data_IF_927541963163
#
_entry.id   IF_927541963163
#
_cell.length_a   1.000
_cell.length_b   1.000
_cell.length_c   1.000
_cell.angle_alpha   90.00
_cell.angle_beta   90.00
_cell.angle_gamma   90.00
#
_symmetry.space_group_name_H-M   'P 1'
#
loop_
_entity.id
_entity.type
_entity.pdbx_description
1 polymer ?
#
# COMPACT_ATOMS: atom_id res chain seq x y z
N UNK A 1 -13.06 -2.81 -32.93
CA UNK A 1 -12.60 -1.90 -33.17
C UNK A 1 -13.44 -0.40 -34.15
N UNK A 2 -13.34 0.39 -33.20
CA UNK A 2 -14.40 1.30 -34.09
C UNK A 2 -13.64 2.32 -34.99
N UNK A 3 -14.27 2.32 -36.30
CA UNK A 3 -13.05 3.19 -37.64
C UNK A 3 -12.90 4.57 -36.81
N UNK A 4 -13.65 5.36 -35.56
CA UNK A 4 -13.03 6.20 -35.11
C UNK A 4 -11.73 6.66 -34.38
N UNK A 5 -11.65 5.36 -33.69
CA UNK A 5 -9.95 4.75 -33.08
C UNK A 5 -8.96 4.37 -34.40
N UNK A 6 -9.20 3.89 -34.93
CA UNK A 6 -8.46 4.35 -36.57
C UNK A 6 -7.92 5.61 -36.94
N UNK A 7 -9.15 6.65 -37.03
CA UNK A 7 -8.59 8.06 -37.04
C UNK A 7 -7.74 8.94 -35.76
N UNK A 8 -8.31 8.65 -35.30
CA UNK A 8 -7.95 9.45 -33.52
C UNK A 8 -6.91 8.46 -33.35
N UNK A 9 -6.22 7.85 -32.99
CA UNK A 9 -5.57 6.50 -32.43
C UNK A 9 -5.78 6.19 -30.87
N UNK A 10 -5.30 5.39 -30.37
CA UNK A 10 -6.10 5.21 -29.02
C UNK A 10 -5.03 6.37 -27.69
N UNK A 11 -6.50 7.11 -26.88
CA UNK A 11 -5.63 7.81 -26.36
C UNK A 11 -4.49 7.23 -25.20
N UNK A 12 -4.70 6.42 -24.62
CA UNK A 12 -3.57 5.46 -23.72
C UNK A 12 -2.76 5.69 -24.17
N UNK A 13 -2.12 4.69 -25.50
CA UNK A 13 -1.35 4.51 -26.53
C UNK A 13 -0.50 5.94 -27.02
N UNK A 14 -1.34 7.35 -26.70
CA UNK A 14 -0.67 8.27 -26.99
C UNK A 14 -0.23 8.53 -25.60
N UNK A 15 -1.04 8.82 -24.85
CA UNK A 15 -0.52 9.10 -23.19
C UNK A 15 0.56 8.38 -22.92
N UNK A 16 0.65 7.26 -23.19
CA UNK A 16 1.85 6.30 -22.95
C UNK A 16 3.22 6.59 -23.48
N UNK A 17 3.02 7.42 -25.01
CA UNK A 17 4.20 7.91 -25.80
C UNK A 17 4.28 9.41 -25.53
N UNK A 18 3.75 9.85 -24.97
CA UNK A 18 4.26 11.56 -25.04
C UNK A 18 4.40 11.86 -23.35
N UNK A 19 3.49 10.91 -21.88
CA UNK A 19 3.97 11.58 -20.97
C UNK A 19 4.65 10.64 -20.33
N UNK A 20 4.16 9.22 -20.32
CA UNK A 20 5.42 8.37 -19.42
C UNK A 20 6.41 7.57 -20.32
N UNK A 21 7.22 7.42 -22.00
CA UNK A 21 8.29 7.27 -22.20
C UNK A 21 9.14 8.29 -21.85
N UNK A 22 8.86 9.21 -21.89
CA UNK A 22 10.32 10.55 -21.46
C UNK A 22 10.40 10.11 -20.27
N UNK A 23 9.68 10.02 -19.14
CA UNK A 23 9.89 10.18 -17.72
C UNK A 23 10.87 9.02 -17.33
N UNK A 24 10.46 7.77 -17.93
CA UNK A 24 11.35 6.81 -18.21
C UNK A 24 12.98 6.60 -18.93
N UNK A 25 12.94 7.43 -19.55
CA UNK A 25 13.96 8.01 -20.01
C UNK A 25 14.75 8.44 -19.16
N UNK A 26 14.25 9.73 -18.28
CA UNK A 26 14.87 10.19 -17.53
C UNK A 26 15.43 9.30 -16.22
N UNK A 27 14.44 8.35 -15.57
CA UNK A 27 14.66 7.54 -14.86
C UNK A 27 15.85 6.42 -15.39
N UNK A 28 15.86 6.12 -16.21
CA UNK A 28 16.86 5.37 -16.85
C UNK A 28 18.28 6.35 -16.84
N UNK A 29 18.54 7.19 -17.36
CA UNK A 29 20.14 8.11 -16.65
C UNK A 29 20.32 8.28 -15.73
N UNK A 30 19.24 8.32 -14.66
CA UNK A 30 19.86 8.31 -12.68
C UNK A 30 20.08 6.87 -12.91
N UNK A 31 20.22 5.83 -13.47
CA UNK A 31 20.19 4.24 -12.92
C UNK A 31 21.92 4.05 -13.07
N UNK A 32 23.15 4.66 -13.32
CA UNK A 32 23.88 4.47 -13.19
C UNK A 32 24.89 5.32 -11.84
N UNK A 33 24.44 6.10 -11.44
CA UNK A 33 24.55 7.03 -10.59
C UNK A 33 24.01 6.27 -9.31
N UNK A 34 22.38 5.73 -9.41
CA UNK A 34 22.01 4.67 -7.95
C UNK A 34 22.73 3.83 -7.81
N UNK A 35 23.28 3.24 -8.82
CA UNK A 35 24.02 2.00 -8.83
C UNK A 35 25.42 1.76 -8.04
N UNK A 36 25.89 3.35 -7.64
CA UNK A 36 27.22 3.92 -7.39
C UNK A 36 27.02 3.96 -5.56
N UNK A 37 25.81 4.15 -5.11
CA UNK A 37 25.17 4.75 -3.85
C UNK A 37 25.71 3.58 -3.29
N UNK A 38 26.34 3.67 -2.03
CA UNK A 38 26.59 2.77 -0.76
C UNK A 38 25.17 2.55 -0.25
N UNK A 39 24.84 1.24 0.46
CA UNK A 39 23.55 1.29 1.45
C UNK A 39 22.70 2.51 2.26
N UNK A 40 24.31 3.21 2.65
CA UNK A 40 24.05 4.42 3.87
C UNK A 40 23.97 5.54 2.97
N UNK A 41 24.27 6.02 1.41
CA UNK A 41 23.33 6.93 0.96
C UNK A 41 22.13 6.77 0.29
N UNK A 42 21.60 5.14 -0.18
CA UNK A 42 20.55 5.22 -0.42
C UNK A 42 19.56 5.29 0.52
N UNK A 43 19.70 4.93 1.88
CA UNK A 43 19.09 5.18 3.19
C UNK A 43 18.73 6.88 3.25
N UNK A 44 19.44 7.50 3.13
CA UNK A 44 19.75 9.33 3.02
C UNK A 44 19.43 9.64 1.98
N UNK A 45 18.74 9.08 0.89
CA UNK A 45 17.97 9.82 -0.17
C UNK A 45 16.08 9.70 0.30
N UNK A 46 15.80 9.10 1.37
CA UNK A 46 14.59 9.58 1.67
C UNK A 46 14.79 10.49 2.49
N UNK A 47 15.88 10.60 3.59
CA UNK A 47 15.82 11.80 4.20
C UNK A 47 16.11 13.23 3.38
N UNK A 48 16.44 13.41 2.08
CA UNK A 48 16.89 14.21 1.35
C UNK A 48 15.41 14.47 0.67
N UNK A 49 14.61 13.91 -0.03
CA UNK A 49 13.27 13.27 -0.59
C UNK A 49 12.47 14.61 0.24
N UNK A 50 12.61 13.88 1.35
CA UNK A 50 11.57 14.50 2.79
C UNK A 50 12.52 16.09 2.73
N UNK A 51 13.44 16.35 3.15
CA UNK A 51 13.81 18.04 2.99
C UNK A 51 13.20 18.09 1.95
N UNK A 52 13.38 18.08 0.65
CA UNK A 52 13.01 18.59 -0.91
C UNK A 52 11.31 19.24 -0.68
N UNK A 53 10.64 18.04 -0.48
CA UNK A 53 9.00 18.13 -0.53
C UNK A 53 9.09 19.55 1.01
N UNK A 54 9.71 19.64 1.91
CA UNK A 54 9.75 20.58 2.91
C UNK A 54 9.77 21.48 2.34
N UNK A 55 10.63 22.08 1.95
CA UNK A 55 11.13 23.58 0.82
C UNK A 55 10.01 23.60 -0.19
N UNK A 56 8.89 22.66 -0.96
CA UNK A 56 8.03 22.76 -1.71
C UNK A 56 8.04 22.26 -2.86
N UNK A 57 9.19 21.61 -2.88
CA UNK A 57 9.10 20.30 -4.07
C UNK A 57 8.11 19.87 -3.94
N UNK A 58 7.54 19.17 -5.31
CA UNK A 58 6.33 18.26 -5.36
C UNK A 58 6.73 16.57 -5.36
N UNK A 59 5.87 16.02 -5.12
CA UNK A 59 6.07 14.19 -5.49
C UNK A 59 6.19 14.20 -6.96
N UNK A 60 5.90 14.63 -7.94
CA UNK A 60 5.98 14.69 -9.39
C UNK A 60 7.54 15.21 -9.69
N UNK A 61 8.40 16.19 -8.92
CA UNK A 61 9.36 16.90 -9.35
C UNK A 61 10.24 15.75 -8.61
N UNK A 62 9.85 14.67 -7.58
CA UNK A 62 10.73 13.61 -7.34
C UNK A 62 10.41 12.61 -7.61
N UNK A 63 9.62 12.46 -8.43
CA UNK A 63 9.31 11.21 -9.02
C UNK A 63 10.60 10.48 -9.35
N UNK A 64 11.24 10.50 -10.44
CA UNK A 64 12.36 10.04 -11.51
C UNK A 64 13.54 9.77 -10.56
N UNK A 65 14.08 10.70 -9.18
CA UNK A 65 14.98 10.14 -8.73
C UNK A 65 14.33 9.25 -7.74
N UNK A 66 13.27 9.35 -7.11
CA UNK A 66 12.79 8.07 -6.36
C UNK A 66 11.98 6.85 -6.69
N UNK A 67 12.39 6.96 -7.94
CA UNK A 67 11.64 5.72 -8.97
C UNK A 67 13.23 4.95 -8.89
N UNK A 68 14.20 5.96 -9.33
CA UNK A 68 15.70 5.19 -9.70
C UNK A 68 15.87 4.96 -8.09
N UNK A 69 15.75 5.43 -7.04
CA UNK A 69 16.33 5.31 -5.55
C UNK A 69 15.56 3.52 -5.09
N UNK A 70 14.12 3.90 -5.21
CA UNK A 70 13.29 2.42 -5.03
C UNK A 70 13.58 1.20 -6.18
N UNK A 71 13.99 1.85 -7.94
CA UNK A 71 14.52 0.62 -8.73
C UNK A 71 15.88 0.00 -8.16
N UNK A 72 16.75 0.70 -7.59
CA UNK A 72 18.03 0.23 -7.14
C UNK A 72 17.89 -0.85 -5.73
N UNK A 73 17.16 -0.27 -5.05
CA UNK A 73 16.68 -0.40 -3.37
C UNK A 73 15.97 -1.84 -4.01
N UNK A 74 15.25 -2.54 -4.74
CA UNK A 74 14.77 -3.30 -5.08
C UNK A 74 15.91 -4.61 -5.87
N UNK A 75 16.48 -3.79 -6.51
CA UNK A 75 17.46 -5.07 -7.27
C UNK A 75 18.58 -5.10 -6.13
N UNK A 76 19.52 -4.48 -4.77
CA UNK A 76 19.82 -5.29 -3.78
C UNK A 76 19.15 -6.07 -2.76
N UNK A 77 17.69 -5.67 -2.04
CA UNK A 77 17.01 -6.17 -1.62
C UNK A 77 16.63 -7.50 -1.99
N UNK A 78 15.78 -7.68 -3.24
CA UNK A 78 15.21 -9.19 -3.38
C UNK A 78 15.83 -9.56 -5.11
N UNK A 79 16.78 -9.08 -5.46
CA UNK A 79 17.35 -9.40 -6.83
C UNK A 79 16.70 -8.94 -8.02
N UNK A 80 15.05 -8.23 -7.96
CA UNK A 80 14.49 -7.69 -8.82
C UNK A 80 14.59 -6.16 -9.50
N UNK A 81 15.08 -6.15 -10.63
CA UNK A 81 14.98 -4.39 -11.23
C UNK A 81 14.04 -4.29 -11.37
N UNK A 82 13.37 -3.17 -11.72
CA UNK A 82 11.56 -2.86 -11.95
C UNK A 82 12.52 -2.77 -13.61
N UNK A 83 10.95 -2.94 -14.71
CA UNK A 83 11.42 -2.78 -16.22
C UNK A 83 10.96 -1.69 -16.56
N UNK A 84 10.53 -1.05 -17.57
CA UNK A 84 10.34 0.22 -17.68
C UNK A 84 8.72 0.27 -18.06
N UNK A 85 8.04 -0.78 -18.70
CA UNK A 85 6.41 -1.24 -18.49
C UNK A 85 6.37 -1.04 -16.66
N UNK A 86 7.13 -1.61 -16.18
CA UNK A 86 6.62 -1.49 -14.65
C UNK A 86 6.45 0.04 -14.32
N UNK A 87 7.41 0.81 -14.50
CA UNK A 87 8.00 2.28 -14.32
C UNK A 87 6.40 3.18 -14.93
N UNK A 88 5.98 2.88 -16.35
CA UNK A 88 5.08 3.23 -16.58
C UNK A 88 3.76 2.79 -15.81
N UNK A 89 3.81 1.64 -15.19
CA UNK A 89 2.57 1.37 -13.86
C UNK A 89 2.71 1.95 -12.71
N UNK A 90 3.89 2.16 -12.44
CA UNK A 90 3.82 3.00 -11.21
C UNK A 90 3.37 4.51 -11.26
N UNK A 91 3.76 4.89 -12.42
CA UNK A 91 3.19 6.77 -12.60
C UNK A 91 1.90 6.50 -12.91
N UNK A 92 1.73 5.60 -13.37
CA UNK A 92 -0.38 5.32 -14.02
C UNK A 92 -0.66 5.68 -12.20
N UNK A 93 -0.26 4.78 -11.60
CA UNK A 93 -0.88 4.15 -10.36
C UNK A 93 -0.87 5.87 -9.02
N UNK A 94 0.82 6.43 -9.14
CA UNK A 94 0.45 7.55 -8.45
C UNK A 94 -0.37 8.92 -8.87
N UNK A 95 -0.36 8.93 -10.58
CA UNK A 95 -1.38 9.89 -10.72
C UNK A 95 -2.92 9.16 -10.60
N UNK A 96 -3.60 8.13 -9.83
CA UNK A 96 -4.48 7.81 -9.58
C UNK A 96 -5.16 7.44 -10.60
N UNK A 97 -4.44 6.80 -11.38
CA UNK A 97 -5.09 5.72 -13.15
C UNK A 97 -5.29 4.33 -12.39
N UNK A 98 -5.77 3.77 -13.44
CA UNK A 98 -6.44 1.93 -13.14
C UNK A 98 -5.17 2.20 -14.44
N UNK A 99 -4.09 0.88 -13.86
CA UNK A 99 -2.88 0.54 -14.62
C UNK A 99 -3.57 -1.16 -14.77
N UNK A 100 -3.80 -1.43 -15.90
CA UNK A 100 -4.25 -2.91 -16.26
C UNK A 100 -2.95 -3.38 -16.83
N UNK A 101 -2.37 -4.46 -15.57
CA UNK A 101 -1.25 -5.54 -16.45
C UNK A 101 -1.72 -6.89 -16.29
N UNK A 102 -1.61 -7.45 -17.30
CA UNK A 102 -1.73 -9.00 -17.07
C UNK A 102 -1.09 -9.95 -15.71
N UNK A 103 -1.62 -11.04 -15.52
CA UNK A 103 -1.03 -11.93 -14.66
C UNK A 103 0.59 -12.61 -14.90
N UNK A 104 0.99 -12.08 -13.93
CA UNK A 104 2.62 -12.71 -14.29
C UNK A 104 3.75 -11.30 -14.07
N UNK A 105 3.08 -10.10 -14.73
CA UNK A 105 3.76 -9.37 -14.94
C UNK A 105 4.53 -8.58 -14.13
N UNK A 106 4.43 -8.73 -12.64
CA UNK A 106 4.76 -8.04 -11.42
C UNK A 106 4.18 -6.85 -10.87
N UNK A 107 2.54 -7.12 -10.97
CA UNK A 107 1.92 -5.91 -10.10
C UNK A 107 2.33 -5.70 -8.61
N UNK A 108 2.68 -6.85 -8.22
CA UNK A 108 3.35 -6.59 -6.79
C UNK A 108 4.27 -5.97 -6.42
N UNK A 109 5.37 -6.24 -7.90
CA UNK A 109 6.34 -5.16 -7.72
C UNK A 109 6.06 -3.54 -8.05
N UNK A 110 5.23 -3.56 -9.24
CA UNK A 110 4.52 -2.21 -9.84
C UNK A 110 4.55 -0.88 -8.79
N UNK A 111 3.30 -2.08 -7.27
CA UNK A 111 3.05 -1.09 -6.66
C UNK A 111 4.21 -0.63 -5.44
N UNK A 112 5.58 -0.66 -5.41
CA UNK A 112 5.99 -0.56 -4.55
C UNK A 112 6.43 1.03 -5.24
N UNK A 113 6.56 1.10 -6.18
CA UNK A 113 7.11 2.63 -6.80
C UNK A 113 6.79 3.61 -6.18
N UNK A 114 5.19 3.70 -6.69
CA UNK A 114 4.29 5.03 -6.03
C UNK A 114 3.98 4.61 -4.68
N UNK A 115 4.13 3.49 -4.10
CA UNK A 115 4.06 3.05 -2.33
C UNK A 115 4.97 4.02 -1.74
N UNK A 116 6.03 4.07 -2.57
CA UNK A 116 7.80 4.48 -1.60
C UNK A 116 6.98 6.19 -1.65
N UNK A 117 7.25 6.54 -3.47
CA UNK A 117 7.06 7.98 -3.45
C UNK A 117 6.15 8.73 -2.76
N UNK A 118 4.73 8.35 -2.36
CA UNK A 118 3.85 8.71 -1.45
C UNK A 118 4.23 8.46 -0.17
N UNK A 119 4.73 7.80 0.60
CA UNK A 119 5.14 7.52 1.81
C UNK A 119 6.47 8.55 2.01
N UNK A 120 6.97 8.94 1.36
CA UNK A 120 7.61 9.97 1.57
C UNK A 120 7.33 11.50 1.73
N UNK A 121 5.93 11.56 2.26
CA UNK A 121 5.13 12.52 2.81
C UNK A 121 4.72 12.23 4.45
N UNK A 122 4.98 11.48 4.56
CA UNK A 122 4.64 10.83 5.98
C UNK A 122 3.65 10.72 6.42
N UNK A 123 2.22 10.84 5.62
CA UNK A 123 0.79 10.56 5.45
C UNK A 123 0.56 9.35 5.32
N UNK A 124 0.95 8.35 5.13
CA UNK A 124 0.82 6.91 5.25
C UNK A 124 0.42 6.90 3.43
N UNK A 125 0.75 5.53 3.01
CA UNK A 125 0.32 4.90 1.69
C UNK A 125 -0.01 3.77 2.17
N UNK A 126 -1.16 3.42 1.73
CA UNK A 126 -1.97 1.91 1.89
C UNK A 126 -1.94 1.01 0.34
N UNK A 127 -1.63 -0.37 0.62
CA UNK A 127 -2.03 -1.47 -0.09
C UNK A 127 -3.27 -2.10 0.30
N UNK A 128 -4.32 -2.16 -0.60
CA UNK A 128 -5.37 -2.71 0.05
C UNK A 128 -5.54 -4.00 -0.67
N UNK A 129 -5.91 -5.13 -0.42
CA UNK A 129 -5.84 -6.50 -1.12
C UNK A 129 -7.08 -7.15 -0.79
N UNK A 130 -7.38 -8.25 -1.81
CA UNK A 130 -9.13 -8.48 -0.93
C UNK A 130 -8.91 -9.75 0.11
N UNK A 131 -7.77 -10.08 0.32
CA UNK A 131 -7.25 -11.02 1.62
C UNK A 131 -6.48 -11.31 1.73
N UNK A 132 -5.99 -11.61 3.35
CA UNK A 132 -4.92 -11.72 4.33
C UNK A 132 -3.78 -11.62 4.03
N UNK A 133 -4.24 -13.31 2.79
CA UNK A 133 -2.96 -13.97 2.15
C UNK A 133 -2.12 -13.16 1.34
N UNK A 134 -2.47 -11.95 0.24
CA UNK A 134 -2.11 -11.32 -0.36
C UNK A 134 -1.51 -9.76 0.50
N UNK A 135 -2.18 -9.77 1.03
CA UNK A 135 -1.60 -8.60 1.95
C UNK A 135 -0.13 -9.33 2.80
N UNK A 136 -0.29 -10.30 3.02
CA UNK A 136 1.04 -10.64 4.20
C UNK A 136 2.24 -11.36 3.25
N UNK A 137 1.67 -11.71 2.08
CA UNK A 137 2.95 -11.63 0.75
C UNK A 137 3.48 -10.85 0.33
N UNK A 138 2.41 -9.43 0.17
CA UNK A 138 2.42 -8.64 -0.66
C UNK A 138 3.81 -7.39 0.59
N UNK A 139 3.71 -7.58 1.62
CA UNK A 139 4.32 -6.77 2.52
C UNK A 139 5.56 -7.71 2.91
N UNK A 140 5.68 -8.77 3.11
CA UNK A 140 6.68 -9.81 3.38
C UNK A 140 7.76 -9.78 2.45
N UNK A 141 7.15 -9.75 1.02
CA UNK A 141 8.59 -9.73 0.06
C UNK A 141 8.87 -8.55 -0.46
N UNK A 142 7.99 -7.44 -0.20
CA UNK A 142 8.38 -5.81 -0.85
C UNK A 142 9.05 -5.16 0.53
N UNK A 143 8.80 -6.13 2.10
CA UNK A 143 9.28 -5.24 3.03
C UNK A 143 10.99 -4.56 3.05
N UNK A 144 11.99 -5.51 2.56
CA UNK A 144 12.90 -5.68 2.64
C UNK A 144 13.55 -4.13 1.57
N UNK A 145 12.74 -3.82 0.27
CA UNK A 145 12.45 -2.71 0.04
C UNK A 145 13.10 -1.90 0.38
N UNK A 146 12.30 -1.58 0.93
CA UNK A 146 11.40 -0.56 1.93
C UNK A 146 12.31 -0.05 2.96
N UNK A 147 12.47 -1.56 3.31
CA UNK A 147 13.15 -1.43 5.18
C UNK A 147 14.77 -1.00 4.74
N UNK A 148 15.56 -1.19 2.97
CA UNK A 148 16.65 -0.76 2.79
C UNK A 148 16.64 1.00 2.61
N UNK A 149 15.48 1.41 2.62
CA UNK A 149 14.95 2.88 2.42
C UNK A 149 14.92 3.84 3.23
N UNK A 150 14.70 2.99 4.35
CA UNK A 150 14.40 3.71 5.89
C UNK A 150 12.74 4.11 5.60
N UNK A 151 12.01 3.13 5.27
CA UNK A 151 10.70 2.73 5.01
C UNK A 151 10.26 1.81 5.81
N UNK A 152 9.24 2.46 7.14
CA UNK A 152 8.47 1.27 7.68
C UNK A 152 7.22 0.45 7.45
N UNK A 153 6.98 -0.61 7.18
CA UNK A 153 6.05 -1.53 6.71
C UNK A 153 4.93 -1.98 8.18
N UNK A 154 3.92 -2.06 7.79
CA UNK A 154 3.08 -2.52 8.53
C UNK A 154 1.87 -3.58 7.74
N UNK A 155 1.59 -4.53 8.59
CA UNK A 155 0.40 -5.33 7.63
C UNK A 155 -0.72 -5.44 9.06
N UNK A 156 -2.05 -5.15 8.48
CA UNK A 156 -3.13 -5.43 8.74
C UNK A 156 -3.78 -6.71 8.50
N UNK A 157 -4.69 -7.51 9.29
CA UNK A 157 -4.88 -9.24 9.02
C UNK A 157 -6.04 -9.14 9.77
N UNK A 158 -7.06 -10.15 9.49
CA UNK A 158 -8.21 -10.47 10.52
C UNK A 158 -7.80 -10.33 12.02
N UNK A 159 -6.82 -11.17 12.36
CA UNK A 159 -6.59 -11.79 13.82
C UNK A 159 -5.08 -11.11 14.43
N UNK A 160 -4.58 -9.91 12.85
CA UNK A 160 -3.29 -9.84 13.75
C UNK A 160 -2.87 -8.27 13.10
N UNK A 161 -1.69 -7.91 13.60
CA UNK A 161 -1.25 -6.42 12.91
C UNK A 161 0.42 -6.93 13.30
N UNK A 162 1.15 -6.44 11.87
CA UNK A 162 2.78 -6.32 12.56
C UNK A 162 3.24 -5.38 11.48
N UNK A 163 4.44 -4.97 12.11
CA UNK A 163 5.70 -4.04 11.59
C UNK A 163 6.95 -5.06 10.81
N UNK A 164 6.70 -4.86 9.88
CA UNK A 164 8.39 -5.50 9.37
C UNK A 164 9.63 -5.03 9.84
N UNK A 165 10.63 -6.00 10.13
CA UNK A 165 11.71 -6.29 11.01
C UNK A 165 12.65 -7.28 10.50
N UNK A 166 13.51 -6.95 9.59
CA UNK A 166 14.70 -7.98 9.48
C UNK A 166 15.35 -9.00 10.63
N UNK A 167 15.47 -8.40 11.45
CA UNK A 167 15.86 -8.92 12.67
C UNK A 167 14.74 -9.65 13.74
N UNK A 168 13.62 -9.33 13.27
CA UNK A 168 12.73 -10.39 14.46
C UNK A 168 12.29 -11.66 13.05
N UNK A 169 12.22 -12.59 14.07
CA UNK A 169 12.00 -14.08 13.58
C UNK A 169 10.94 -14.52 14.34
N UNK A 170 9.56 -14.91 13.60
CA UNK A 170 8.56 -15.87 14.07
C UNK A 170 8.99 -17.63 14.66
N UNK A 171 8.64 -17.30 15.80
CA UNK A 171 9.48 -19.20 16.06
C UNK A 171 7.76 -20.17 15.52
N UNK A 172 6.55 -19.68 15.13
CA UNK A 172 5.79 -20.78 14.33
C UNK A 172 5.84 -21.23 13.34
N UNK A 173 6.88 -19.99 12.34
CA UNK A 173 6.58 -20.17 10.50
C UNK A 173 5.78 -19.96 9.96
N UNK A 174 5.38 -19.52 8.70
CA UNK A 174 4.56 -19.52 8.22
C UNK A 174 4.67 -20.17 6.62
N UNK A 175 5.59 -21.10 6.25
CA UNK A 175 5.85 -22.01 5.21
C UNK A 175 6.52 -21.21 4.35
N UNK A 176 6.62 -19.86 4.44
CA UNK A 176 7.54 -18.99 3.82
C UNK A 176 7.74 -18.04 4.29
N UNK A 177 9.53 -17.95 4.35
CA UNK A 177 10.40 -17.17 5.80
C UNK A 177 10.40 -16.20 5.24
N UNK A 178 10.08 -15.36 4.12
CA UNK A 178 9.61 -13.88 4.20
C UNK A 178 8.82 -13.39 4.92
N UNK A 179 7.72 -14.20 5.44
CA UNK A 179 6.60 -13.60 5.60
C UNK A 179 6.77 -14.00 6.97
N UNK A 180 8.15 -14.35 7.70
CA UNK A 180 8.31 -14.90 9.34
C UNK A 180 8.85 -13.35 10.41
N UNK A 181 9.72 -12.05 9.38
CA UNK A 181 9.84 -10.91 9.55
C UNK A 181 8.63 -10.03 10.30
N UNK A 182 7.73 -9.98 10.42
CA UNK A 182 6.99 -9.21 10.74
C UNK A 182 6.67 -9.61 12.44
N UNK A 183 7.40 -8.15 13.27
CA UNK A 183 7.04 -8.56 14.66
C UNK A 183 5.79 -7.51 14.92
N UNK A 184 5.15 -8.67 15.94
CA UNK A 184 3.95 -8.16 16.32
C UNK A 184 3.41 -7.10 17.12
N UNK A 185 1.97 -6.04 16.93
CA UNK A 185 2.28 -5.06 17.51
C UNK A 185 0.46 -4.52 17.23
N UNK A 186 0.07 -3.06 17.79
CA UNK A 186 -1.07 -2.90 17.61
C UNK A 186 -1.61 -2.78 16.51
N UNK A 187 -2.77 -2.58 15.98
CA UNK A 187 -3.00 -1.92 14.51
C UNK A 187 -2.68 -0.41 14.78
N UNK A 188 -2.76 0.40 15.75
CA UNK A 188 -2.61 1.76 15.39
C UNK A 188 -0.94 2.06 15.38
N UNK A 189 0.06 1.18 15.54
CA UNK A 189 1.32 0.87 15.03
C UNK A 189 1.65 0.25 13.97
N UNK A 190 0.87 -0.50 13.24
CA UNK A 190 0.52 -0.95 12.14
C UNK A 190 -0.08 0.44 11.25
N UNK A 191 -0.96 1.06 11.37
CA UNK A 191 -1.41 2.14 10.72
C UNK A 191 -0.22 3.24 10.67
N UNK A 192 0.53 3.46 12.03
CA UNK A 192 1.44 4.69 12.25
C UNK A 192 2.86 4.12 11.15
N UNK A 193 2.92 3.13 10.64
CA UNK A 193 3.96 3.09 9.37
C UNK A 193 3.76 3.60 8.49
N UNK A 194 4.96 4.05 7.58
CA UNK A 194 4.47 4.53 6.22
C UNK A 194 3.71 4.41 5.42
N UNK A 195 3.80 2.67 5.09
CA UNK A 195 3.36 2.04 4.29
C UNK A 195 2.19 0.72 4.81
N UNK A 196 1.16 0.60 4.68
CA UNK A 196 0.14 -0.16 5.45
C UNK A 196 -0.39 -1.57 4.53
N UNK A 197 0.00 -2.15 4.26
CA UNK A 197 -0.62 -3.38 3.75
C UNK A 197 -1.99 -4.10 4.42
N UNK A 198 -3.19 -4.21 3.91
CA UNK A 198 -4.09 -4.65 4.62
C UNK A 198 -5.44 -5.40 3.53
N UNK A 199 -6.28 -6.12 4.19
CA UNK A 199 -7.57 -6.45 3.26
C UNK A 199 -8.81 -5.17 3.45
N UNK A 200 -9.20 -4.89 2.35
CA UNK A 200 -10.48 -4.20 1.87
C UNK A 200 -11.01 -3.94 3.29
N UNK A 201 -11.21 -5.16 3.70
CA UNK A 201 -12.43 -5.40 5.01
C UNK A 201 -11.89 -4.91 6.30
N UNK A 202 -10.61 -5.56 6.41
CA UNK A 202 -9.96 -4.65 7.49
C UNK A 202 -10.00 -3.19 7.76
N UNK A 203 -9.37 -2.87 6.40
CA UNK A 203 -9.62 -0.92 6.48
C UNK A 203 -10.99 -0.70 6.48
N UNK A 204 -11.58 -0.78 5.75
CA UNK A 204 -13.11 -0.46 6.21
C UNK A 204 -13.87 -0.63 7.75
N UNK A 205 -13.37 -2.02 8.15
CA UNK A 205 -13.99 -2.31 9.75
C UNK A 205 -13.27 -1.31 10.82
N UNK A 206 -11.57 -1.01 10.48
CA UNK A 206 -11.55 -0.28 11.32
C UNK A 206 -11.43 1.42 10.95
N UNK A 207 -11.92 1.65 9.84
CA UNK A 207 -12.42 2.98 9.72
C UNK A 207 -14.05 2.85 10.38
N UNK A 208 -14.58 2.02 10.37
CA UNK A 208 -15.61 2.43 11.40
C UNK A 208 -15.78 2.40 12.43
N UNK A 209 -15.00 1.45 12.95
CA UNK A 209 -14.75 1.41 14.62
C UNK A 209 -14.09 2.94 14.93
N UNK A 210 -13.09 3.00 13.99
CA UNK A 210 -12.82 4.33 14.74
C UNK A 210 -13.61 5.84 14.87
N UNK A 211 -15.00 5.41 13.99
CA UNK A 211 -16.22 6.25 13.83
C UNK A 211 -17.12 6.36 14.98
N UNK A 212 -17.00 5.28 15.84
CA UNK A 212 -17.27 5.18 16.89
C UNK A 212 -16.35 5.24 18.29
N UNK A 213 -15.39 5.30 18.09
CA UNK A 213 -14.45 6.34 19.12
C UNK A 213 -14.46 7.58 19.82
N UNK A 214 -14.89 7.41 20.86
CA UNK A 214 -14.58 9.00 21.24
C UNK A 214 -13.56 10.31 22.15
N UNK A 215 -12.49 9.15 21.64
CA UNK A 215 -11.07 9.80 22.07
C UNK A 215 -10.03 9.94 20.83
N UNK A 216 -9.60 11.21 20.30
CA UNK A 216 -8.50 10.83 19.35
C UNK A 216 -7.31 9.68 19.15
N UNK A 217 -7.26 9.48 21.01
CA UNK A 217 -5.71 8.87 20.96
C UNK A 217 -6.52 7.28 20.99
N UNK A 218 -7.72 6.84 20.95
CA UNK A 218 -7.97 5.81 20.41
C UNK A 218 -8.13 4.94 19.21
N UNK A 219 -8.36 6.38 18.35
CA UNK A 219 -8.16 6.22 16.89
C UNK A 219 -7.24 5.14 16.57
N UNK A 220 -7.43 3.90 15.37
CA UNK A 220 -6.30 3.13 14.97
C UNK A 220 -5.92 3.58 13.71
N UNK A 221 -6.64 4.17 12.59
CA UNK A 221 -5.84 4.76 11.69
C UNK A 221 -5.64 6.27 11.30
N UNK A 222 -4.66 6.82 10.80
CA UNK A 222 -4.49 7.97 10.47
C UNK A 222 -5.36 8.74 9.65
N UNK A 223 -5.12 9.92 9.15
CA UNK A 223 -5.98 10.46 7.67
C UNK A 223 -5.59 9.43 6.79
N UNK A 224 -6.04 9.74 5.61
CA UNK A 224 -6.37 9.04 4.48
C UNK A 224 -5.47 9.98 3.32
N UNK A 225 -4.38 9.43 2.81
CA UNK A 225 -3.73 10.17 1.77
C UNK A 225 -3.49 9.89 0.62
N UNK A 226 -3.20 8.88 0.50
CA UNK A 226 -2.90 7.62 -0.87
C UNK A 226 -3.04 5.92 -0.94
N UNK A 227 -3.51 5.80 -1.55
CA UNK A 227 -4.10 4.03 -1.43
C UNK A 227 -4.04 3.45 -3.14
N UNK A 228 -3.42 2.54 -2.97
CA UNK A 228 -3.69 1.10 -4.27
C UNK A 228 -4.83 0.43 -4.01
N UNK A 229 -5.66 -0.20 -4.73
CA UNK A 229 -6.35 -1.03 -4.64
C UNK A 229 -5.86 -2.37 -5.77
N UNK A 230 -5.37 -3.23 -5.14
CA UNK A 230 -5.25 -4.19 -5.82
C UNK A 230 -6.14 -5.42 -6.40
N UNK A 231 -6.47 -5.91 -7.46
CA UNK A 231 -7.23 -6.85 -7.77
C UNK A 231 -8.69 -5.82 -7.69
N UNK A 232 -8.77 -4.45 -8.29
CA UNK A 232 -9.73 -3.57 -8.21
C UNK A 232 -11.36 -4.07 -8.78
N UNK A 233 -11.20 -4.79 -9.52
CA UNK A 233 -12.30 -5.75 -10.62
C UNK A 233 -12.80 -6.48 -8.93
N UNK A 234 -12.61 -7.69 -8.22
CA UNK A 234 -12.65 -8.21 -7.25
C UNK A 234 -13.60 -7.70 -6.04
N UNK A 235 -12.62 -6.22 -5.67
CA UNK A 235 -13.04 -5.40 -4.54
C UNK A 235 -14.44 -4.53 -5.01
N UNK A 236 -14.12 -3.74 -5.78
CA UNK A 236 -15.10 -2.88 -6.45
C UNK A 236 -16.37 -3.08 -7.43
N UNK A 237 -16.01 -4.43 -8.04
CA UNK A 237 -17.28 -5.04 -8.72
C UNK A 237 -18.01 -6.25 -8.29
N UNK A 238 -17.22 -7.14 -7.98
CA UNK A 238 -17.75 -8.68 -7.38
C UNK A 238 -18.56 -8.45 -5.97
N UNK A 239 -17.49 -7.60 -5.19
CA UNK A 239 -17.64 -7.80 -3.78
C UNK A 239 -18.47 -6.28 -3.30
N UNK A 240 -18.97 -5.45 -4.68
CA UNK A 240 -19.18 -3.96 -4.41
C UNK A 240 -20.42 -3.90 -3.42
N UNK A 241 -20.99 -5.30 -3.58
CA UNK A 241 -22.44 -4.90 -2.39
C UNK A 241 -22.18 -6.01 -1.15
N UNK A 242 -21.26 -6.04 -0.65
CA UNK A 242 -20.91 -6.61 0.55
C UNK A 242 -20.99 -5.71 1.67
N UNK A 243 -22.01 -5.61 2.60
CA UNK A 243 -21.92 -5.02 3.60
C UNK A 243 -21.11 -4.69 5.13
N UNK A 244 -20.17 -3.92 5.52
CA UNK A 244 -19.32 -3.70 6.30
C UNK A 244 -20.65 -3.74 7.48
N UNK A 245 -20.82 -4.77 8.46
CA UNK A 245 -21.76 -4.45 9.41
C UNK A 245 -20.56 -4.73 11.07
N UNK A 246 -20.88 -3.47 11.63
CA UNK A 246 -20.35 -3.64 13.15
C UNK A 246 -21.71 -3.67 13.86
N UNK A 247 -21.85 -4.36 14.91
CA UNK A 247 -22.93 -4.86 15.96
C UNK A 247 -22.66 -4.81 17.56
N UNK A 248 -22.61 -3.96 17.81
CA UNK A 248 -22.85 -4.74 19.92
C UNK A 248 -24.06 -4.77 20.26
N UNK A 249 -23.82 -6.01 21.11
CA UNK A 249 -24.73 -6.25 21.99
C UNK A 249 -25.66 -5.40 22.80
N UNK A 250 -26.90 -5.10 22.51
CA UNK A 250 -27.61 -4.03 22.78
C UNK A 250 -28.20 -5.08 24.97
N UNK A 251 -27.32 -4.35 26.10
CA UNK A 251 -27.52 -5.38 27.51
C UNK A 251 -28.96 -4.67 27.73
N UNK A 252 -29.51 -3.42 27.75
CA UNK A 252 -30.48 -2.90 28.64
C UNK A 252 -31.73 -3.46 27.37
N UNK A 253 -31.68 -3.56 26.28
CA UNK A 253 -32.99 -4.57 25.67
C UNK A 253 -33.50 -5.96 26.38
N UNK A 254 -32.14 -6.34 26.63
CA UNK A 254 -32.47 -8.25 27.31
C UNK A 254 -32.80 -8.01 28.69
N UNK A 255 -32.78 -7.14 29.43
CA UNK A 255 -33.56 -6.86 30.47
C UNK A 255 -34.95 -6.17 30.27
N UNK A 256 -35.11 -5.36 29.69
CA UNK A 256 -36.65 -5.21 29.36
C UNK A 256 -37.22 -6.36 28.43
N UNK A 257 -36.89 -7.02 27.67
CA UNK A 257 -37.30 -8.26 27.87
C UNK A 257 -37.66 -9.28 28.68
N UNK A 258 -36.43 -9.50 29.21
CA UNK A 258 -37.23 -10.92 30.31
C UNK A 258 -38.18 -10.20 31.38
N UNK A 259 -37.90 -8.44 31.40
CA UNK A 259 -39.31 -7.88 32.35
C UNK A 259 -40.58 -7.94 31.94
N UNK A 260 -40.67 -8.24 30.87
CA UNK A 260 -41.90 -8.07 29.66
C UNK A 260 -42.24 -9.39 29.48
N UNK A 261 -41.57 -10.15 29.63
CA UNK A 261 -41.63 -12.04 29.47
C UNK A 261 -42.49 -12.19 30.62
N UNK A 262 -42.06 -11.51 31.85
CA UNK A 262 -42.75 -11.97 33.26
C UNK A 262 -44.11 -11.31 33.52
N UNK A 263 -44.65 -10.05 32.77
CA UNK A 263 -45.87 -9.62 32.68
C UNK A 263 -47.16 -10.01 32.16
N UNK A 264 -46.22 -11.00 30.85
CA UNK A 264 -46.95 -11.79 29.97
C UNK A 264 -47.98 -13.13 30.59
N UNK A 265 -49.26 -12.99 31.00
CA UNK A 265 -49.94 -14.17 31.62
C UNK A 265 -49.56 -15.64 30.29
N UNK A 266 -49.22 -16.70 31.00
CA UNK A 266 -49.26 -17.96 30.36
C UNK A 266 -51.06 -18.73 30.02
#
# INVERSE_FOLDING_TARGET
MSFLSKLFGDANARYVKSALAPMVQDINSLEPEFEKFSEGELILMTAKFRERLAKGETLDDLLPEAFAAIREASRRAIGKRHFDVQLMGGMALHQGKIAEMKTGEGKTLVATLPLYLNALTEKGAHLVTPNDYLSRIGAGWMGPIYYLLGISTGVVTNDSSGLYDPNYEDAHGHGDSRLNHFRPCTRHEAYAAYITYGTNNEFGFDYLRDNLEYQPSQLRQREHHFAIVDEVDSILIDEARTHLIISMPDTESADLYKMFAGIVPQ
#
